data_IF_401780070411
#
_entry.id   IF_401780070411
#
_cell.length_a   1.000
_cell.length_b   1.000
_cell.length_c   1.000
_cell.angle_alpha   90.00
_cell.angle_beta   90.00
_cell.angle_gamma   90.00
#
_symmetry.space_group_name_H-M   'P 1'
#
loop_
_entity.id
_entity.type
_entity.pdbx_description
1 polymer ?
#
# COMPACT_ATOMS: atom_id res chain seq x y z
N UNK A 1 -11.64 11.54 12.21
CA UNK A 1 -12.20 11.01 11.15
C UNK A 1 -13.70 10.19 11.28
N UNK A 2 -14.44 10.38 11.06
CA UNK A 2 -15.76 9.62 11.29
C UNK A 2 -15.99 8.46 11.48
N UNK A 3 -16.42 7.59 12.59
CA UNK A 3 -16.28 6.50 12.52
C UNK A 3 -17.47 6.01 11.84
N UNK A 4 -18.44 6.83 11.67
CA UNK A 4 -19.37 6.16 10.23
C UNK A 4 -18.94 6.52 8.62
N UNK A 5 -17.95 7.04 8.22
CA UNK A 5 -16.91 6.63 7.26
C UNK A 5 -16.45 5.63 7.29
N UNK A 6 -15.61 5.65 7.98
CA UNK A 6 -14.78 4.01 8.27
C UNK A 6 -15.83 2.85 8.03
N UNK A 7 -17.04 2.47 8.75
CA UNK A 7 -17.78 1.44 8.76
C UNK A 7 -18.82 1.90 7.51
N UNK A 8 -19.28 2.66 6.80
CA UNK A 8 -19.98 2.28 5.53
C UNK A 8 -18.92 2.36 4.52
N UNK A 9 -17.81 2.67 4.54
CA UNK A 9 -16.09 1.48 3.81
C UNK A 9 -15.96 0.66 4.00
N UNK A 10 -15.96 0.20 5.43
CA UNK A 10 -15.52 -1.29 5.13
C UNK A 10 -16.76 -2.24 4.91
N UNK A 11 -18.05 -1.60 5.23
CA UNK A 11 -19.03 -2.28 4.71
C UNK A 11 -19.44 -2.55 3.18
N UNK A 12 -19.59 -1.35 2.79
CA UNK A 12 -19.23 -1.39 1.09
C UNK A 12 -18.09 -2.18 0.45
N UNK A 13 -16.66 -2.14 1.47
CA UNK A 13 -15.61 -3.02 0.99
C UNK A 13 -16.03 -4.55 1.05
N UNK A 14 -16.93 -5.15 2.08
CA UNK A 14 -17.04 -6.30 2.40
C UNK A 14 -18.10 -6.95 1.63
N UNK A 15 -18.87 -5.97 1.14
CA UNK A 15 -19.62 -5.95 0.02
C UNK A 15 -19.51 -6.14 -1.55
N UNK A 16 -18.23 -5.19 -1.83
CA UNK A 16 -18.46 -5.35 -3.26
C UNK A 16 -16.78 -6.17 -3.93
N UNK A 17 -16.55 -7.20 -2.32
CA UNK A 17 -15.59 -7.98 -2.84
C UNK A 17 -15.98 -9.35 -2.63
N UNK A 18 -17.61 -9.47 -2.45
CA UNK A 18 -17.90 -10.61 -2.28
C UNK A 18 -18.90 -11.71 -3.01
N UNK A 19 -18.66 -13.01 -3.22
CA UNK A 19 -19.54 -13.88 -4.45
C UNK A 19 -20.86 -13.74 -4.63
N UNK A 20 -21.50 -13.08 -3.53
CA UNK A 20 -22.86 -12.51 -4.13
C UNK A 20 -22.72 -11.60 -4.55
N UNK A 21 -22.11 -10.62 -4.10
CA UNK A 21 -22.26 -8.83 -4.78
C UNK A 21 -22.35 -9.10 -6.19
N UNK A 22 -21.23 -10.10 -6.54
CA UNK A 22 -21.04 -10.16 -7.65
C UNK A 22 -21.92 -10.35 -9.04
N UNK A 23 -22.63 -12.01 -8.30
CA UNK A 23 -24.09 -12.32 -9.00
C UNK A 23 -24.68 -11.17 -9.04
N UNK A 24 -24.98 -10.45 -8.33
CA UNK A 24 -26.06 -9.36 -8.11
C UNK A 24 -25.52 -8.19 -8.97
N UNK A 25 -24.49 -8.02 -9.09
CA UNK A 25 -23.93 -7.07 -10.11
C UNK A 25 -24.10 -7.11 -11.70
N UNK A 26 -23.90 -8.85 -11.54
CA UNK A 26 -24.44 -9.67 -12.93
C UNK A 26 -25.59 -9.26 -13.29
N UNK A 27 -26.44 -10.15 -12.40
CA UNK A 27 -27.66 -9.96 -12.39
C UNK A 27 -28.62 -8.29 -12.99
N UNK A 28 -27.92 -7.08 -12.55
CA UNK A 28 -28.28 -5.87 -12.68
C UNK A 28 -27.88 -5.09 -14.32
N UNK A 29 -26.98 -6.17 -14.52
CA UNK A 29 -26.42 -6.35 -15.89
C UNK A 29 -27.24 -6.91 -17.01
N UNK A 30 -27.83 -8.39 -16.62
CA UNK A 30 -28.62 -8.96 -17.32
C UNK A 30 -29.98 -8.17 -17.28
N UNK A 31 -30.76 -7.87 -16.49
CA UNK A 31 -31.94 -7.33 -16.46
C UNK A 31 -31.82 -6.01 -17.19
N UNK A 32 -31.02 -4.59 -16.77
CA UNK A 32 -30.57 -3.80 -17.97
C UNK A 32 -30.84 -4.58 -19.65
N UNK A 33 -29.87 -4.96 -19.73
CA UNK A 33 -29.99 -5.44 -21.12
C UNK A 33 -31.31 -6.30 -21.76
N UNK A 34 -31.97 -7.03 -21.13
CA UNK A 34 -33.19 -7.32 -21.07
C UNK A 34 -34.03 -6.41 -21.23
N UNK A 35 -34.21 -5.17 -20.70
CA UNK A 35 -35.16 -3.94 -20.95
C UNK A 35 -34.57 -3.25 -21.97
N UNK A 36 -33.50 -3.14 -22.45
CA UNK A 36 -32.93 -2.31 -23.54
C UNK A 36 -34.21 -2.54 -24.80
N UNK A 37 -34.58 -3.31 -25.61
CA UNK A 37 -35.38 -3.54 -26.65
C UNK A 37 -36.74 -2.37 -26.20
N UNK A 38 -37.25 -2.75 -25.27
CA UNK A 38 -38.27 -1.42 -24.83
C UNK A 38 -38.06 -0.30 -25.13
N UNK A 39 -36.74 0.07 -24.90
CA UNK A 39 -36.70 1.40 -24.52
C UNK A 39 -35.50 1.97 -26.20
N UNK A 40 -35.69 1.07 -26.63
CA UNK A 40 -34.66 0.54 -28.13
C UNK A 40 -33.36 0.87 -28.23
N UNK A 41 -32.75 0.89 -27.46
CA UNK A 41 -31.50 1.18 -26.70
C UNK A 41 -31.25 2.94 -26.77
N UNK A 42 -32.47 3.42 -26.57
CA UNK A 42 -31.65 4.89 -26.83
C UNK A 42 -30.71 5.46 -26.58
N UNK A 43 -30.15 6.85 -26.41
CA UNK A 43 -29.08 7.53 -25.77
C UNK A 43 -29.15 7.47 -25.07
N UNK A 44 -30.45 7.76 -23.85
CA UNK A 44 -30.73 8.18 -23.10
C UNK A 44 -30.39 6.69 -21.95
N UNK A 45 -31.25 5.81 -22.26
CA UNK A 45 -31.35 4.50 -21.80
C UNK A 45 -29.58 3.97 -21.73
N UNK A 46 -28.51 4.16 -22.32
CA UNK A 46 -26.92 3.94 -22.12
C UNK A 46 -26.61 5.04 -21.18
N UNK A 47 -26.79 6.21 -21.64
CA UNK A 47 -25.81 7.17 -20.73
C UNK A 47 -26.63 7.20 -19.36
N UNK A 48 -27.51 6.78 -18.51
CA UNK A 48 -28.41 6.26 -17.57
C UNK A 48 -27.08 5.14 -16.88
N UNK A 49 -26.47 4.61 -17.74
CA UNK A 49 -26.17 2.82 -17.06
C UNK A 49 -24.61 3.53 -17.06
N UNK A 50 -23.67 4.24 -18.39
CA UNK A 50 -22.60 4.80 -18.37
C UNK A 50 -22.36 5.72 -17.24
N UNK A 51 -23.03 6.80 -17.08
CA UNK A 51 -22.87 7.87 -15.96
C UNK A 51 -22.67 7.23 -14.43
N UNK A 52 -23.99 6.72 -14.32
CA UNK A 52 -24.28 5.60 -12.95
C UNK A 52 -23.02 4.57 -12.63
N UNK A 53 -22.32 3.50 -13.20
CA UNK A 53 -21.14 2.64 -13.61
C UNK A 53 -19.92 3.91 -13.30
N UNK A 54 -19.80 5.17 -14.30
CA UNK A 54 -18.78 5.74 -13.98
C UNK A 54 -18.73 6.62 -12.30
N UNK A 55 -20.06 7.15 -11.54
CA UNK A 55 -19.75 7.27 -10.60
C UNK A 55 -19.63 6.32 -9.42
N UNK A 56 -19.74 5.28 -9.49
CA UNK A 56 -19.77 3.69 -8.80
C UNK A 56 -18.61 3.91 -9.35
N UNK A 57 -17.58 3.53 -9.93
CA UNK A 57 -16.59 3.62 -10.16
C UNK A 57 -15.24 4.76 -9.63
N UNK A 58 -15.82 5.71 -9.72
CA UNK A 58 -15.22 6.76 -9.20
C UNK A 58 -14.90 6.37 -7.54
N UNK A 59 -16.20 6.80 -6.88
CA UNK A 59 -16.38 6.16 -5.78
C UNK A 59 -15.36 4.71 -5.31
N UNK A 60 -15.60 3.86 -6.18
CA UNK A 60 -14.81 2.64 -5.64
C UNK A 60 -13.53 2.85 -5.51
N UNK A 61 -12.87 3.67 -6.42
CA UNK A 61 -11.44 4.03 -6.15
C UNK A 61 -11.14 4.97 -5.02
N UNK A 62 -11.83 5.51 -4.22
CA UNK A 62 -12.00 5.83 -3.14
C UNK A 62 -12.24 4.58 -1.63
N UNK A 63 -12.70 4.10 -2.17
CA UNK A 63 -12.74 3.18 -1.09
C UNK A 63 -11.52 2.39 -1.24
N UNK A 64 -11.24 1.84 -2.51
CA UNK A 64 -10.33 0.83 -2.14
C UNK A 64 -9.10 1.33 -1.63
N UNK A 65 -8.75 3.02 -2.38
CA UNK A 65 -7.69 3.72 -1.59
C UNK A 65 -7.83 3.79 -0.43
N UNK A 66 -8.46 3.81 0.45
CA UNK A 66 -9.19 3.91 2.02
C UNK A 66 -8.78 2.59 2.35
N UNK A 67 -8.99 1.34 2.15
CA UNK A 67 -9.09 0.32 2.15
C UNK A 67 -7.12 -0.07 2.12
N UNK A 68 -6.72 0.11 1.09
CA UNK A 68 -5.26 0.06 0.93
C UNK A 68 -4.49 1.03 1.88
N UNK A 69 -4.93 2.11 2.24
CA UNK A 69 -4.26 3.01 3.27
C UNK A 69 -4.09 2.71 4.62
N UNK A 70 -5.14 2.18 4.71
CA UNK A 70 -5.04 0.90 6.33
C UNK A 70 -4.28 -0.30 6.19
N UNK A 71 -4.78 -1.21 5.05
CA UNK A 71 -4.22 -2.42 5.23
C UNK A 71 -2.43 -2.25 4.98
N UNK A 72 -1.48 -1.10 4.02
CA UNK A 72 -0.41 -0.27 4.41
C UNK A 72 0.03 -0.15 5.83
N UNK A 73 -0.92 0.67 6.57
CA UNK A 73 -0.54 0.77 7.94
C UNK A 73 -0.45 0.07 8.97
N UNK A 74 -1.11 -1.07 8.54
CA UNK A 74 -1.39 -2.59 9.70
C UNK A 74 -0.21 -3.10 9.01
N UNK A 75 0.84 -3.12 7.50
CA UNK A 75 1.77 -4.16 7.51
C UNK A 75 3.04 -3.14 8.53
N UNK A 76 2.94 -2.15 8.26
CA UNK A 76 3.70 -0.90 9.03
C UNK A 76 4.10 -1.22 10.35
N UNK A 77 2.94 -1.35 11.21
CA UNK A 77 3.06 -1.80 12.71
C UNK A 77 3.61 -3.40 12.89
N UNK A 78 3.48 -4.31 12.21
CA UNK A 78 3.58 -5.53 12.13
C UNK A 78 5.15 -5.74 12.02
N UNK A 79 5.46 -4.32 10.81
CA UNK A 79 6.89 -4.97 10.71
C UNK A 79 7.94 -3.71 11.86
N UNK A 80 7.47 -3.08 12.62
CA UNK A 80 7.88 -2.64 13.71
C UNK A 80 7.79 -3.41 14.86
N UNK A 81 7.20 -4.25 15.00
CA UNK A 81 6.90 -5.32 15.65
C UNK A 81 7.94 -6.12 15.34
N UNK A 82 8.17 -6.92 14.40
CA UNK A 82 9.44 -7.53 14.23
C UNK A 82 10.74 -7.07 14.54
N UNK A 83 10.75 -6.34 14.00
CA UNK A 83 12.28 -4.96 13.87
C UNK A 83 12.68 -4.89 15.42
N UNK A 84 11.39 -4.39 16.35
CA UNK A 84 11.85 -4.22 17.55
C UNK A 84 11.95 -5.81 18.69
N UNK A 85 11.20 -6.86 17.98
CA UNK A 85 11.35 -8.07 18.65
C UNK A 85 13.18 -9.03 18.20
N UNK A 86 13.52 -8.55 17.08
CA UNK A 86 14.74 -9.27 16.54
C UNK A 86 16.32 -8.44 17.49
N UNK A 87 16.67 -9.10 18.39
CA UNK A 87 17.83 -8.44 19.03
C UNK A 87 18.95 -8.30 18.17
N UNK A 88 19.26 -7.02 17.83
CA UNK A 88 20.35 -6.30 17.04
C UNK A 88 19.76 -5.57 15.83
N UNK A 89 18.50 -5.10 15.95
CA UNK A 89 17.80 -4.33 14.94
C UNK A 89 18.49 -3.19 15.80
N UNK A 90 18.76 -1.95 15.19
CA UNK A 90 18.41 -0.45 15.62
C UNK A 90 17.31 -0.16 15.76
N UNK A 91 16.60 0.38 17.07
CA UNK A 91 15.39 0.97 17.23
C UNK A 91 15.42 2.31 16.70
N UNK A 92 16.33 2.70 15.94
CA UNK A 92 16.36 4.05 14.45
C UNK A 92 15.73 3.71 13.38
N UNK A 93 15.31 2.14 13.26
CA UNK A 93 14.68 2.28 11.61
C UNK A 93 12.85 1.73 12.42
N UNK A 94 12.75 2.04 13.11
CA UNK A 94 11.06 2.14 13.41
C UNK A 94 10.12 3.14 13.03
N UNK A 95 9.08 3.54 12.69
CA UNK A 95 8.70 4.72 12.26
C UNK A 95 9.39 5.70 10.75
N UNK A 96 10.33 4.92 10.41
CA UNK A 96 10.55 5.49 8.90
C UNK A 96 10.26 6.26 7.99
N UNK A 97 8.94 5.55 8.25
CA UNK A 97 7.57 6.10 7.03
C UNK A 97 7.14 7.80 7.67
N UNK A 98 7.17 7.57 8.67
CA UNK A 98 6.63 9.07 9.59
C UNK A 98 7.93 10.41 9.45
N UNK A 99 9.41 9.98 8.73
CA UNK A 99 10.39 11.07 8.82
C UNK A 99 9.91 11.79 7.77
N UNK A 100 10.24 13.11 7.72
CA UNK A 100 10.41 13.88 6.70
C UNK A 100 11.56 13.59 5.43
N UNK A 101 11.39 13.76 4.69
CA UNK A 101 12.37 13.66 3.44
C UNK A 101 14.00 14.01 4.22
N UNK A 102 14.14 15.37 4.59
CA UNK A 102 15.23 16.02 5.10
C UNK A 102 15.65 15.10 6.38
N UNK A 103 15.07 14.37 7.25
CA UNK A 103 15.29 13.35 8.47
C UNK A 103 15.76 11.90 7.65
N UNK A 104 15.35 11.88 6.92
CA UNK A 104 15.50 10.46 5.68
C UNK A 104 17.11 10.60 5.66
N UNK A 105 16.93 11.88 4.51
CA UNK A 105 18.85 11.87 4.41
C UNK A 105 19.68 12.15 5.24
N UNK A 106 19.19 12.67 6.34
CA UNK A 106 20.03 12.57 7.46
C UNK A 106 20.41 11.23 7.66
N UNK A 107 19.15 10.39 8.21
CA UNK A 107 19.45 8.92 8.47
C UNK A 107 20.22 8.24 7.53
N UNK A 108 19.84 8.25 6.27
CA UNK A 108 20.97 7.56 5.19
C UNK A 108 22.67 8.16 5.54
N UNK A 109 22.81 9.41 5.17
CA UNK A 109 24.07 10.31 5.45
C UNK A 109 24.48 9.27 6.65
N UNK A 110 23.77 8.98 7.89
CA UNK A 110 24.89 8.53 8.84
C UNK A 110 24.99 6.78 8.95
N UNK A 111 23.95 6.61 8.24
CA UNK A 111 24.65 4.93 7.50
C UNK A 111 25.27 4.88 6.50
N UNK A 112 25.78 5.92 5.67
CA UNK A 112 26.57 5.70 4.68
C UNK A 112 28.31 5.74 5.19
N UNK A 113 28.35 6.89 6.72
CA UNK A 113 29.36 6.89 7.03
C UNK A 113 29.96 6.25 8.05
N UNK A 114 28.79 4.97 8.37
CA UNK A 114 28.87 4.06 9.56
C UNK A 114 29.71 2.81 8.44
N UNK A 115 29.00 2.54 7.29
CA UNK A 115 29.13 1.74 6.32
C UNK A 115 31.10 1.61 6.08
N UNK A 116 31.02 3.26 5.73
CA UNK A 116 32.26 3.69 5.23
C UNK A 116 33.52 3.62 6.08
N UNK A 117 33.46 3.45 7.36
CA UNK A 117 33.76 3.80 8.90
C UNK A 117 34.34 2.12 9.00
N UNK A 118 33.47 0.92 8.67
CA UNK A 118 33.90 -0.37 8.65
C UNK A 118 34.91 -0.79 7.65
N UNK A 119 34.40 -0.54 6.45
CA UNK A 119 35.58 -0.43 4.96
C UNK A 119 37.22 -0.56 5.15
N UNK A 120 37.93 0.39 6.01
CA UNK A 120 39.32 0.77 6.22
C UNK A 120 39.68 -0.04 6.86
N UNK A 121 38.70 -0.80 8.18
CA UNK A 121 39.32 -1.47 8.94
C UNK A 121 39.97 -2.69 8.70
N UNK A 122 38.40 -3.43 7.55
CA UNK A 122 39.30 -4.58 7.12
C UNK A 122 39.99 -4.45 5.91
N UNK A 123 40.18 -3.59 4.85
CA UNK A 123 41.40 -3.22 4.29
C UNK A 123 42.58 -3.16 5.06
N UNK A 124 43.30 -2.36 5.88
CA UNK A 124 44.65 -2.12 6.63
C UNK A 124 44.77 -3.32 7.42
N UNK A 125 43.90 -4.31 8.02
CA UNK A 125 44.15 -5.84 8.65
C UNK A 125 44.90 -6.37 7.68
N UNK A 126 44.20 -6.14 6.61
CA UNK A 126 44.93 -7.86 5.33
C UNK A 126 46.27 -6.86 4.96
N UNK A 127 46.42 -5.69 4.53
CA UNK A 127 47.83 -5.05 4.23
C UNK A 127 48.63 -5.66 5.10
N UNK A 128 49.05 -5.54 6.22
CA UNK A 128 49.18 -5.83 7.32
C UNK A 128 50.02 -7.15 7.55
N UNK A 129 48.90 -8.54 7.55
CA UNK A 129 48.90 -9.49 7.05
C UNK A 129 49.79 -10.22 6.24
N UNK A 130 49.66 -9.42 4.89
CA UNK A 130 50.60 -9.75 3.47
C UNK A 130 51.62 -9.23 3.74
N UNK A 131 52.59 -8.35 4.27
CA UNK A 131 53.66 -7.38 4.63
C UNK A 131 54.50 -8.08 5.55
N UNK A 132 53.44 -9.00 7.06
CA UNK A 132 54.43 -9.53 7.16
C UNK A 132 54.66 -11.38 6.92
N UNK A 133 53.83 -11.95 6.09
CA UNK A 133 54.26 -13.45 5.03
C UNK A 133 55.46 -13.04 4.39
N UNK A 134 55.78 -11.87 3.59
CA UNK A 134 56.82 -11.31 2.51
C UNK A 134 58.35 -11.13 3.07
N UNK A 135 58.24 -11.17 4.44
CA UNK A 135 59.59 -10.55 5.35
C UNK A 135 59.96 -11.93 6.32
#
# INVERSE_FOLDING_TARGET
MNEKFSRIARWASNIAGSAPAFAACVLLIVVWAAFGPVFHYSDTWQLVINTSTTIITFLMVFLIQNAQNRDAKAIHLKLDELIRAQSGARNKMIDLEKLTDAQLQRLQQEFDKICNEEEPRTAAGRAQEDTKQAA
#
